data_IF_154853488669
#
_entry.id   IF_154853488669
#
_cell.length_a   1.000
_cell.length_b   1.000
_cell.length_c   1.000
_cell.angle_alpha   90.00
_cell.angle_beta   90.00
_cell.angle_gamma   90.00
#
_symmetry.space_group_name_H-M   'P 1'
#
loop_
_entity.id
_entity.type
_entity.pdbx_description
1 polymer ?
#
# COMPACT_ATOMS: atom_id res chain seq x y z
N UNK A 1 -9.24 15.87 -10.41
CA UNK A 1 -10.20 15.82 -8.72
C UNK A 1 -10.72 17.08 -8.78
N UNK A 2 -11.51 17.39 -7.95
CA UNK A 2 -11.78 18.71 -7.32
C UNK A 2 -11.44 19.03 -6.31
N UNK A 3 -10.89 20.82 -6.36
CA UNK A 3 -10.31 21.17 -4.91
C UNK A 3 -10.85 20.47 -3.82
N UNK A 4 -12.59 20.96 -3.70
CA UNK A 4 -13.15 20.07 -2.08
C UNK A 4 -12.96 18.70 -1.88
N UNK A 5 -12.72 18.04 -3.43
CA UNK A 5 -12.40 16.39 -2.47
C UNK A 5 -11.09 16.37 -2.21
N UNK A 6 -10.19 16.98 -2.54
CA UNK A 6 -8.68 16.72 -2.11
C UNK A 6 -8.74 17.45 -0.91
N UNK A 7 -9.39 18.79 -0.24
CA UNK A 7 -9.18 19.08 0.74
C UNK A 7 -10.13 18.09 2.37
N UNK A 8 -11.04 17.94 1.43
CA UNK A 8 -11.86 16.27 2.30
C UNK A 8 -10.86 15.50 2.39
N UNK A 9 -9.87 14.87 1.79
CA UNK A 9 -8.96 13.42 1.60
C UNK A 9 -7.91 14.18 2.88
N UNK A 10 -7.63 15.65 2.19
CA UNK A 10 -6.07 16.40 3.68
C UNK A 10 -6.95 16.39 5.30
N UNK A 11 -7.87 16.53 5.26
CA UNK A 11 -8.69 16.36 6.83
C UNK A 11 -8.43 15.43 7.36
N UNK A 12 -8.90 14.39 6.28
CA UNK A 12 -8.88 12.93 6.77
C UNK A 12 -7.61 12.19 6.80
N UNK A 13 -6.49 12.82 6.38
CA UNK A 13 -5.10 12.11 6.60
C UNK A 13 -4.26 12.98 7.98
N UNK A 14 -5.49 14.04 8.27
CA UNK A 14 -4.89 14.90 9.78
C UNK A 14 -5.79 13.63 10.48
N UNK A 15 -6.89 13.50 10.62
CA UNK A 15 -7.70 12.54 11.51
C UNK A 15 -7.06 11.07 11.56
N UNK A 16 -6.12 10.74 10.61
CA UNK A 16 -5.57 9.59 10.63
C UNK A 16 -4.12 9.34 11.53
N UNK A 17 -3.90 10.74 10.82
CA UNK A 17 -2.39 11.18 11.49
C UNK A 17 -2.55 10.84 12.99
N UNK A 18 -3.80 11.98 13.69
CA UNK A 18 -3.82 11.75 15.18
C UNK A 18 -4.33 10.64 15.82
N UNK A 19 -4.87 9.55 15.18
CA UNK A 19 -5.44 8.46 15.39
C UNK A 19 -4.55 7.73 15.52
N UNK A 20 -3.48 7.59 14.83
CA UNK A 20 -2.32 6.73 14.51
C UNK A 20 -1.20 6.66 15.86
N UNK A 21 -1.15 8.28 15.84
CA UNK A 21 -0.22 8.20 17.52
C UNK A 21 -0.94 8.43 18.98
N UNK A 22 -2.34 8.52 19.29
CA UNK A 22 -2.74 8.17 20.13
C UNK A 22 -2.58 6.30 20.22
N UNK A 23 -3.18 5.38 19.01
CA UNK A 23 -3.25 3.92 18.72
C UNK A 23 -2.02 3.72 19.47
N UNK A 24 -0.74 4.08 18.68
CA UNK A 24 0.51 3.57 18.79
C UNK A 24 1.05 4.11 20.61
N UNK A 25 0.68 5.07 21.10
CA UNK A 25 0.57 5.86 22.45
C UNK A 25 0.14 4.49 23.22
N UNK A 26 -0.85 4.38 22.71
CA UNK A 26 -1.93 3.46 23.96
C UNK A 26 -1.20 2.02 24.36
N UNK A 27 -1.11 1.36 22.52
CA UNK A 27 -0.31 0.30 23.09
C UNK A 27 1.14 0.20 22.72
N UNK A 28 1.72 1.17 22.91
CA UNK A 28 3.63 1.25 23.40
C UNK A 28 4.33 0.21 22.64
N UNK A 29 3.81 0.07 21.18
CA UNK A 29 4.37 -0.55 20.07
C UNK A 29 4.23 -0.30 18.52
N UNK A 30 4.93 -0.80 17.78
CA UNK A 30 4.42 -0.44 16.46
C UNK A 30 5.57 0.69 15.80
N UNK A 31 5.62 0.58 14.62
CA UNK A 31 6.60 1.44 13.59
C UNK A 31 5.82 2.98 13.17
N UNK A 32 6.01 3.79 14.07
CA UNK A 32 5.66 5.51 13.47
C UNK A 32 5.56 6.18 12.28
N UNK A 33 6.78 5.77 11.92
CA UNK A 33 7.29 6.05 10.66
C UNK A 33 6.79 5.59 9.41
N UNK A 34 7.25 4.42 9.36
CA UNK A 34 6.71 3.90 7.97
C UNK A 34 5.06 3.68 8.00
N UNK A 35 4.07 4.03 9.26
CA UNK A 35 3.12 4.20 8.84
C UNK A 35 2.66 5.57 9.12
N UNK A 36 3.25 6.58 9.10
CA UNK A 36 3.26 7.79 9.31
C UNK A 36 2.95 8.39 7.51
N UNK A 37 4.30 7.94 6.88
CA UNK A 37 4.64 8.05 5.24
C UNK A 37 3.63 7.78 4.54
N UNK A 38 3.15 6.88 4.63
CA UNK A 38 1.91 6.15 3.48
C UNK A 38 0.76 6.22 4.08
N UNK A 39 0.79 7.95 4.99
CA UNK A 39 -1.23 7.77 5.24
C UNK A 39 -1.68 8.47 3.81
N UNK A 40 -1.12 9.99 3.27
CA UNK A 40 -1.92 9.94 1.77
C UNK A 40 -1.93 9.02 0.50
N UNK A 41 -1.18 8.30 0.40
CA UNK A 41 -1.10 7.19 -0.10
C UNK A 41 -2.21 6.55 0.28
N UNK A 42 -2.51 5.17 1.30
CA UNK A 42 -3.74 4.81 1.44
C UNK A 42 -4.92 5.36 1.51
N UNK A 43 -4.79 7.02 1.87
CA UNK A 43 -6.15 7.12 2.21
C UNK A 43 -6.53 7.68 0.70
N UNK A 44 -6.18 7.91 -0.16
CA UNK A 44 -6.37 8.48 -2.14
C UNK A 44 -6.85 6.73 -2.34
N UNK A 45 -6.18 5.63 -1.80
CA UNK A 45 -6.64 4.22 -2.38
C UNK A 45 -8.05 4.00 -2.06
N UNK A 46 -7.81 4.07 -0.95
CA UNK A 46 -9.43 3.51 -0.14
C UNK A 46 -10.67 4.57 -0.35
N UNK A 47 -10.16 5.74 -0.32
CA UNK A 47 -11.43 6.62 -0.23
C UNK A 47 -11.24 7.20 -1.60
N UNK A 48 -10.53 7.37 -2.93
CA UNK A 48 -10.82 7.95 -4.04
C UNK A 48 -10.58 7.20 -5.31
N UNK A 49 -9.37 6.02 -5.30
CA UNK A 49 -9.13 5.27 -6.38
C UNK A 49 -9.79 3.90 -6.27
N UNK A 50 -9.66 2.99 -5.53
CA UNK A 50 -9.87 1.41 -5.54
C UNK A 50 -11.61 1.00 -5.49
N UNK A 51 -11.62 0.31 -6.37
CA UNK A 51 -13.11 0.05 -6.10
C UNK A 51 -12.67 -1.43 -5.35
N UNK A 52 -13.49 -0.99 -3.75
CA UNK A 52 -13.79 -1.93 -2.75
C UNK A 52 -14.99 -1.79 -1.90
N UNK A 53 -15.40 -2.56 -1.71
CA UNK A 53 -16.66 -2.90 -0.77
C UNK A 53 -16.11 -3.67 0.72
N UNK A 54 -16.88 -2.59 1.60
CA UNK A 54 -16.33 -3.40 3.08
C UNK A 54 -17.78 -4.54 3.42
N UNK A 55 -18.60 -4.00 2.50
CA UNK A 55 -19.65 -5.10 2.61
C UNK A 55 -19.69 -6.36 1.85
N UNK A 56 -18.89 -6.72 1.18
CA UNK A 56 -18.68 -7.54 0.00
C UNK A 56 -17.03 -7.70 0.09
N UNK A 57 -16.31 -8.32 0.67
CA UNK A 57 -14.53 -7.42 0.99
C UNK A 57 -14.39 -9.26 0.11
N UNK A 58 -14.85 -10.19 -0.42
CA UNK A 58 -14.51 -11.32 -0.92
C UNK A 58 -14.54 -10.56 -2.42
N UNK A 59 -15.51 -9.89 -2.92
CA UNK A 59 -15.53 -9.84 -4.48
C UNK A 59 -14.58 -10.20 -5.15
N UNK A 60 -14.91 -11.13 -6.63
CA UNK A 60 -13.38 -11.22 -6.95
C UNK A 60 -12.96 -10.00 -7.97
N UNK A 61 -13.62 -9.52 -8.70
CA UNK A 61 -13.28 -8.67 -9.47
C UNK A 61 -12.93 -6.97 -8.92
N UNK A 62 -12.71 -6.86 -7.49
CA UNK A 62 -12.53 -5.75 -6.92
C UNK A 62 -11.06 -5.56 -7.13
N UNK A 63 -10.46 -3.99 -6.78
CA UNK A 63 -9.10 -3.45 -6.40
C UNK A 63 -8.42 -4.23 -5.70
N UNK A 64 -7.09 -4.53 -5.62
CA UNK A 64 -6.29 -4.96 -4.40
C UNK A 64 -5.29 -4.11 -3.67
N UNK A 65 -5.40 -4.30 -2.55
CA UNK A 65 -4.31 -3.51 -1.93
C UNK A 65 -3.05 -4.35 -1.09
N UNK A 66 -1.83 -4.43 -1.69
CA UNK A 66 -0.78 -5.01 -0.85
C UNK A 66 -0.06 -4.03 -0.11
N UNK A 67 0.27 -3.62 1.14
CA UNK A 67 1.20 -3.08 1.94
C UNK A 67 2.32 -4.29 1.60
N UNK A 68 3.18 -3.79 1.30
CA UNK A 68 4.95 -4.63 1.08
C UNK A 68 5.67 -4.64 2.23
N UNK A 69 5.72 -2.93 2.32
CA UNK A 69 6.08 -2.70 3.71
C UNK A 69 5.32 -2.86 4.82
N UNK A 70 5.26 -3.90 5.51
CA UNK A 70 3.99 -4.73 6.09
C UNK A 70 4.04 -3.64 7.67
N UNK A 71 5.38 -3.56 8.01
CA UNK A 71 5.77 -2.31 9.44
C UNK A 71 4.82 -1.49 9.42
N UNK A 72 4.20 -0.86 7.82
CA UNK A 72 2.94 -0.16 7.93
C UNK A 72 1.78 -0.11 8.27
N UNK A 73 1.71 -1.40 8.71
CA UNK A 73 0.00 -1.95 9.13
C UNK A 73 -0.39 -1.63 10.05
N UNK A 74 -0.11 -0.54 11.05
CA UNK A 74 -1.28 0.42 12.19
C UNK A 74 -1.63 1.60 11.44
N UNK A 75 -1.25 1.91 10.33
CA UNK A 75 -2.14 3.06 9.12
C UNK A 75 -3.09 2.19 8.28
N UNK A 76 -2.69 0.87 8.05
CA UNK A 76 -3.76 0.38 7.07
C UNK A 76 -4.79 -0.16 7.84
N UNK A 77 -4.59 -0.57 9.43
CA UNK A 77 -5.60 -1.03 10.10
C UNK A 77 -6.38 -0.23 10.54
N UNK A 78 -5.89 1.40 10.45
CA UNK A 78 -6.82 2.73 10.72
C UNK A 78 -7.90 2.64 9.63
N UNK A 79 -7.21 2.74 8.68
CA UNK A 79 -7.83 2.73 7.33
C UNK A 79 -9.23 1.75 7.01
N UNK A 80 -8.67 0.51 6.96
CA UNK A 80 -9.16 -0.42 6.95
C UNK A 80 -10.61 -0.01 7.94
N UNK A 81 -10.17 -0.20 8.91
CA UNK A 81 -11.22 0.25 9.74
C UNK A 81 -12.54 1.28 9.83
N UNK A 82 -12.42 2.55 9.48
CA UNK A 82 -12.49 3.51 9.40
C UNK A 82 -13.21 3.42 8.09
N UNK A 83 -12.96 2.72 6.76
CA UNK A 83 -14.08 2.22 5.96
C UNK A 83 -14.98 1.43 6.03
N UNK A 84 -14.85 0.51 7.04
CA UNK A 84 -15.52 -0.15 7.65
C UNK A 84 -15.81 -2.07 7.67
N UNK A 85 -14.43 -2.17 7.29
CA UNK A 85 -14.12 -3.56 7.09
C UNK A 85 -13.86 -4.53 8.36
N UNK A 86 -13.99 -3.95 9.27
CA UNK A 86 -13.99 -4.23 10.95
C UNK A 86 -14.57 -3.50 11.86
N UNK A 87 -14.76 -3.34 12.74
CA UNK A 87 -15.19 -2.37 14.08
C UNK A 87 -13.96 -1.72 14.24
N UNK A 88 -14.14 -0.12 14.25
CA UNK A 88 -13.14 0.78 15.34
C UNK A 88 -12.97 0.40 16.29
N UNK A 89 -13.72 -0.79 17.29
CA UNK A 89 -13.25 -1.26 18.42
C UNK A 89 -12.11 -2.16 18.50
N UNK A 90 -11.70 -2.27 17.74
CA UNK A 90 -11.28 -3.83 17.54
C UNK A 90 -9.44 -2.83 17.31
N UNK A 91 -9.23 -1.58 17.03
CA UNK A 91 -7.86 -0.71 16.86
C UNK A 91 -6.96 -1.02 18.20
N UNK A 92 -7.88 -1.37 19.25
CA UNK A 92 -7.74 -1.37 20.80
C UNK A 92 -6.76 -2.43 21.26
N UNK A 93 -6.77 -3.78 20.46
CA UNK A 93 -6.28 -4.75 20.67
C UNK A 93 -4.87 -4.91 20.01
N UNK A 94 -4.42 -3.87 18.98
CA UNK A 94 -3.47 -4.01 18.38
C UNK A 94 -2.48 -4.87 18.82
N UNK A 95 -1.29 -5.46 18.48
CA UNK A 95 -0.54 -6.46 18.76
C UNK A 95 -0.57 -7.14 20.23
N UNK A 96 -1.98 -7.46 20.22
CA UNK A 96 -2.15 -8.62 21.69
C UNK A 96 -2.30 -9.63 20.98
N UNK A 97 -2.23 -10.59 22.22
CA UNK A 97 -2.45 -12.11 21.58
C UNK A 97 -3.84 -12.40 21.61
N UNK A 98 -3.71 -13.43 20.59
CA UNK A 98 -5.41 -13.60 19.55
C UNK A 98 -6.02 -12.33 19.40
N UNK A 99 -5.33 -10.89 18.83
CA UNK A 99 -6.27 -10.44 18.13
C UNK A 99 -5.93 -10.46 16.86
N UNK A 100 -6.76 -10.10 16.00
CA UNK A 100 -6.76 -9.62 14.48
C UNK A 100 -5.72 -8.85 14.26
N UNK A 101 -5.65 -8.01 14.81
CA UNK A 101 -4.15 -7.07 14.05
C UNK A 101 -3.05 -7.11 14.51
N UNK A 102 -2.05 -7.99 14.06
CA UNK A 102 -1.00 -8.67 14.22
C UNK A 102 -0.01 -7.70 13.97
N UNK A 103 1.30 -7.64 13.81
CA UNK A 103 1.97 -6.52 13.92
C UNK A 103 2.70 -6.83 12.45
N UNK A 104 2.47 -7.19 11.89
CA UNK A 104 2.25 -7.14 10.22
C UNK A 104 1.35 -7.93 9.77
N UNK A 105 0.67 -7.48 8.20
CA UNK A 105 -0.67 -7.60 7.83
C UNK A 105 -0.47 -8.99 7.66
N UNK A 106 -2.10 -10.00 8.00
CA UNK A 106 -2.12 -11.08 8.05
C UNK A 106 -3.87 -11.65 7.25
N UNK A 107 -3.41 -12.18 5.88
CA UNK A 107 -4.52 -12.40 5.41
C UNK A 107 -5.49 -13.17 6.07
N UNK A 108 -5.78 -14.31 6.98
CA UNK A 108 -6.27 -15.17 7.40
C UNK A 108 -6.82 -14.75 8.73
N UNK A 109 -6.56 -13.38 9.42
CA UNK A 109 -6.68 -12.40 10.36
C UNK A 109 -7.74 -11.22 9.87
N UNK A 110 -7.04 -10.73 8.89
CA UNK A 110 -7.74 -9.33 9.01
C UNK A 110 -8.75 -8.91 7.81
N UNK A 111 -9.57 -8.40 7.94
CA UNK A 111 -10.58 -8.75 7.23
C UNK A 111 -10.24 -6.99 6.05
N UNK A 112 -9.86 -7.13 4.77
CA UNK A 112 -9.63 -6.35 4.00
C UNK A 112 -8.07 -5.68 3.53
N UNK A 113 -7.58 -7.10 4.69
CA UNK A 113 -6.26 -7.97 3.97
C UNK A 113 -5.99 -8.71 2.60
N UNK A 114 -4.91 -8.09 1.89
CA UNK A 114 -5.04 -8.90 0.73
C UNK A 114 -3.75 -10.21 1.04
N UNK A 115 -3.06 -10.00 1.62
CA UNK A 115 -1.60 -10.70 1.52
C UNK A 115 -0.86 -10.26 3.31
N UNK A 116 -0.48 -11.54 3.70
CA UNK A 116 -0.05 -11.61 4.57
C UNK A 116 2.10 -10.97 4.16
N UNK A 117 2.27 -9.76 4.82
CA UNK A 117 3.29 -9.40 4.45
C UNK A 117 4.11 -8.75 5.67
N UNK A 118 5.44 -8.79 5.44
CA UNK A 118 6.58 -8.50 6.64
C UNK A 118 7.84 -8.87 6.23
N UNK A 119 8.12 -10.36 5.67
CA UNK A 119 9.39 -10.44 4.60
C UNK A 119 9.30 -9.38 3.52
N UNK A 120 10.27 -8.96 3.72
CA UNK A 120 10.46 -7.44 2.47
C UNK A 120 10.88 -8.01 1.28
N UNK A 121 10.29 -7.37 0.10
CA UNK A 121 10.48 -7.49 -1.34
C UNK A 121 9.69 -8.66 -2.00
N UNK A 122 9.03 -9.20 -1.29
CA UNK A 122 7.97 -10.14 -1.96
C UNK A 122 6.76 -9.63 -2.31
N UNK A 123 6.06 -8.36 -2.02
CA UNK A 123 4.71 -8.20 -2.14
C UNK A 123 4.73 -7.49 -3.44
N UNK A 124 5.79 -7.09 -4.96
CA UNK A 124 5.82 -7.28 -5.81
C UNK A 124 5.59 -8.23 -6.45
N UNK A 125 6.28 -9.22 -6.44
CA UNK A 125 5.83 -10.47 -7.15
C UNK A 125 4.83 -10.70 -6.77
N UNK A 126 3.76 -11.11 -5.55
CA UNK A 126 2.42 -11.66 -5.39
C UNK A 126 1.57 -10.91 -6.02
N UNK A 127 2.06 -9.12 -5.80
CA UNK A 127 0.85 -8.57 -6.73
C UNK A 127 1.10 -9.03 -8.19
N UNK A 128 2.37 -9.32 -8.89
CA UNK A 128 2.14 -9.43 -10.30
C UNK A 128 1.47 -11.38 -10.61
N UNK A 129 1.49 -11.65 -9.42
CA UNK A 129 0.53 -12.90 -9.87
C UNK A 129 -0.93 -12.70 -9.75
N UNK A 130 -1.87 -11.69 -8.64
CA UNK A 130 -2.63 -11.09 -8.57
C UNK A 130 -3.42 -10.15 -10.08
N UNK A 131 -2.48 -9.33 -10.31
CA UNK A 131 -3.01 -8.75 -11.48
C UNK A 131 -2.86 -9.66 -12.60
N UNK A 132 -2.12 -10.36 -13.21
CA UNK A 132 -2.18 -11.51 -13.73
C UNK A 132 -3.45 -12.79 -13.88
N UNK A 133 -3.64 -13.08 -12.45
CA UNK A 133 -4.79 -13.91 -12.44
C UNK A 133 -6.11 -13.18 -12.63
N UNK A 134 -6.32 -11.89 -12.32
CA UNK A 134 -7.56 -11.57 -12.73
C UNK A 134 -7.53 -10.84 -13.69
N UNK A 135 -6.38 -10.86 -15.02
CA UNK A 135 -6.40 -10.66 -15.79
C UNK A 135 -6.96 -11.83 -17.06
N UNK A 136 -6.50 -13.20 -16.35
CA UNK A 136 -6.68 -14.59 -16.63
C UNK A 136 -8.58 -14.64 -16.68
N UNK A 137 -8.97 -14.21 -15.99
CA UNK A 137 -10.42 -14.40 -15.11
C UNK A 137 -11.25 -13.07 -16.17
N UNK A 138 -10.87 -12.21 -17.13
CA UNK A 138 -10.94 -11.00 -17.47
C UNK A 138 -11.76 -10.01 -16.55
N UNK A 139 -10.91 -9.65 -15.70
CA UNK A 139 -11.65 -8.69 -15.01
C UNK A 139 -10.68 -7.53 -15.19
N UNK A 140 -11.16 -6.38 -15.42
CA UNK A 140 -10.84 -4.71 -14.86
C UNK A 140 -10.41 -4.53 -13.43
N UNK A 141 -9.77 -5.28 -12.44
CA UNK A 141 -9.59 -4.50 -11.47
C UNK A 141 -8.24 -4.77 -11.61
N UNK A 142 -7.47 -3.05 -10.69
CA UNK A 142 -6.21 -2.98 -10.57
C UNK A 142 -5.62 -3.56 -9.06
N UNK A 143 -4.06 -4.40 -9.43
CA UNK A 143 -3.39 -4.73 -8.11
C UNK A 143 -2.69 -3.22 -7.52
N UNK A 144 -2.38 -2.86 -6.68
CA UNK A 144 -1.91 -1.54 -5.94
C UNK A 144 -0.84 -2.56 -4.83
N UNK A 145 0.61 -2.08 -5.11
CA UNK A 145 1.75 -2.67 -4.05
C UNK A 145 2.24 -1.35 -3.71
N UNK A 146 2.55 -0.59 -2.26
CA UNK A 146 2.85 -0.14 -1.66
C UNK A 146 4.41 -0.65 -0.95
N UNK A 147 5.21 -0.67 -1.74
CA UNK A 147 6.92 -0.58 -1.03
C UNK A 147 7.65 0.28 -0.43
N UNK A 148 8.28 0.23 0.33
CA UNK A 148 9.44 1.25 1.03
C UNK A 148 10.80 1.09 0.09
N UNK A 149 11.14 2.70 0.17
CA UNK A 149 12.75 2.37 -0.08
C UNK A 149 14.09 1.83 0.02
N UNK A 150 13.80 1.68 1.47
CA UNK A 150 14.54 0.64 1.91
C UNK A 150 14.01 -1.20 1.56
N UNK A 151 12.95 -1.38 1.31
CA UNK A 151 12.44 -2.79 0.71
C UNK A 151 13.21 -3.07 -0.67
N UNK A 152 12.91 -1.90 -1.82
CA UNK A 152 13.24 -2.06 -2.94
C UNK A 152 15.36 -2.67 -3.19
N UNK A 153 15.55 -2.45 -1.76
CA UNK A 153 17.08 -3.31 -1.59
C UNK A 153 17.01 -4.49 -2.62
N UNK A 154 15.87 -5.16 -2.27
CA UNK A 154 15.97 -6.66 -2.32
C UNK A 154 15.69 -7.11 -3.62
N UNK A 155 16.15 -7.99 -4.21
CA UNK A 155 16.62 -8.61 -5.65
C UNK A 155 15.05 -8.95 -5.97
N UNK A 156 14.40 -9.42 -5.47
CA UNK A 156 13.35 -10.13 -5.92
C UNK A 156 12.21 -9.01 -6.37
N UNK A 157 12.54 -7.86 -6.06
CA UNK A 157 11.69 -6.94 -6.45
C UNK A 157 11.91 -6.19 -7.83
N UNK A 158 13.05 -6.36 -7.89
CA UNK A 158 13.73 -5.79 -9.64
C UNK A 158 13.45 -7.38 -10.56
N UNK A 159 13.22 -8.64 -10.31
CA UNK A 159 12.94 -10.17 -10.55
C UNK A 159 11.50 -9.58 -10.97
N UNK A 160 10.92 -9.03 -9.98
CA UNK A 160 9.32 -8.66 -9.93
C UNK A 160 9.11 -7.69 -11.26
N UNK A 161 9.77 -6.44 -11.21
CA UNK A 161 9.89 -5.62 -12.17
C UNK A 161 10.03 -5.99 -13.66
N UNK A 162 11.05 -6.73 -13.79
CA UNK A 162 11.18 -6.97 -14.97
C UNK A 162 9.81 -8.20 -15.76
N UNK A 163 9.68 -8.87 -14.68
CA UNK A 163 8.74 -9.67 -15.53
C UNK A 163 7.38 -9.03 -15.14
N UNK A 164 6.70 -7.75 -14.56
CA UNK A 164 5.78 -7.28 -15.19
C UNK A 164 5.90 -6.46 -15.91
N UNK A 165 7.07 -6.07 -16.40
CA UNK A 165 7.29 -5.52 -17.92
C UNK A 165 6.98 -6.51 -19.21
N UNK A 166 7.81 -7.27 -19.04
CA UNK A 166 7.76 -8.46 -20.04
C UNK A 166 6.40 -9.19 -20.14
N UNK A 167 5.49 -9.21 -18.83
CA UNK A 167 4.17 -9.81 -18.83
C UNK A 167 2.96 -8.58 -19.53
N UNK A 168 3.26 -7.40 -19.59
CA UNK A 168 2.66 -5.96 -19.51
C UNK A 168 1.69 -5.91 -18.62
N UNK A 169 1.79 -6.30 -18.02
CA UNK A 169 1.28 -6.27 -16.45
C UNK A 169 0.20 -4.64 -16.37
N UNK A 170 -0.07 -4.43 -16.82
CA UNK A 170 -0.93 -2.72 -16.93
C UNK A 170 -1.50 -2.53 -16.00
N UNK A 171 -2.50 -3.61 -14.90
CA UNK A 171 -3.02 -3.20 -14.47
C UNK A 171 -2.38 -3.57 -13.27
N UNK A 172 -1.26 -3.50 -12.64
CA UNK A 172 -0.19 -3.59 -11.30
C UNK A 172 0.23 -2.38 -11.60
N UNK A 173 0.41 -1.53 -10.06
CA UNK A 173 0.41 -0.48 -9.76
C UNK A 173 1.58 -0.07 -8.71
N UNK A 174 2.89 -0.26 -8.62
CA UNK A 174 4.35 -0.04 -7.99
C UNK A 174 3.97 0.99 -7.48
N UNK A 175 3.83 1.60 -6.01
CA UNK A 175 3.94 2.68 -5.69
C UNK A 175 4.96 2.55 -4.62
N UNK A 176 6.03 3.45 -4.43
CA UNK A 176 7.38 3.96 -3.80
C UNK A 176 7.09 5.09 -3.18
N UNK A 177 6.56 4.21 -1.37
CA UNK A 177 7.06 5.27 -0.22
C UNK A 177 8.52 5.50 -0.26
N UNK A 178 9.29 6.90 -0.66
CA UNK A 178 10.38 7.46 -0.92
C UNK A 178 10.43 8.09 0.31
N UNK A 179 10.32 7.95 1.33
CA UNK A 179 10.34 8.43 2.82
C UNK A 179 11.72 9.16 3.04
N UNK A 180 13.17 8.28 2.43
CA UNK A 180 14.54 8.83 3.11
C UNK A 180 14.70 7.98 4.58
N UNK A 181 14.34 7.28 5.08
CA UNK A 181 14.60 6.35 6.25
C UNK A 181 14.67 4.94 6.37
N UNK A 182 15.23 4.51 6.57
CA UNK A 182 15.31 3.03 6.55
C UNK A 182 16.48 2.53 7.80
N UNK A 183 15.26 1.82 8.74
CA UNK A 183 15.59 1.61 10.17
C UNK A 183 15.87 2.56 10.82
N UNK A 184 17.42 3.36 11.75
CA UNK A 184 17.60 3.70 12.66
C UNK A 184 18.43 4.94 12.06
N UNK A 185 18.42 5.10 10.72
CA UNK A 185 19.11 6.05 9.65
C UNK A 185 18.64 6.59 8.31
N UNK A 186 19.23 7.41 7.68
CA UNK A 186 18.77 8.05 6.79
C UNK A 186 19.07 6.73 5.76
N UNK A 187 18.44 6.60 4.56
CA UNK A 187 18.68 5.91 3.22
C UNK A 187 20.38 5.85 2.73
N UNK A 188 20.83 7.19 2.69
CA UNK A 188 22.06 7.18 2.20
C UNK A 188 23.02 6.70 3.24
N UNK A 189 22.76 6.46 4.57
CA UNK A 189 23.87 6.29 5.41
C UNK A 189 23.70 4.48 5.29
N UNK A 190 22.40 3.87 5.25
CA UNK A 190 22.70 2.50 5.64
C UNK A 190 22.82 1.94 4.65
N UNK A 191 22.60 2.06 3.55
CA UNK A 191 22.32 1.79 2.06
C UNK A 191 21.89 2.54 0.96
N UNK A 192 23.06 3.14 -0.05
CA UNK A 192 23.09 4.24 -0.52
C UNK A 192 21.78 3.59 -2.04
N UNK A 193 20.96 4.25 -2.31
CA UNK A 193 20.26 3.31 -4.04
C UNK A 193 20.53 4.40 -4.85
N UNK A 194 21.36 5.25 -4.79
CA UNK A 194 21.39 6.24 -5.96
C UNK A 194 19.99 6.63 -6.52
N UNK A 195 20.41 7.07 -8.26
CA UNK A 195 19.16 7.48 -8.53
C UNK A 195 17.97 5.62 -8.88
N UNK A 196 16.99 6.12 -7.98
CA UNK A 196 16.14 5.12 -8.19
C UNK A 196 15.67 5.29 -9.38
N UNK A 197 15.11 6.52 -9.87
CA UNK A 197 14.50 6.83 -11.12
C UNK A 197 14.57 5.66 -12.17
N UNK A 198 16.26 6.17 -12.39
CA UNK A 198 16.68 5.32 -13.49
C UNK A 198 16.66 3.91 -13.53
N UNK A 199 16.62 3.34 -12.31
CA UNK A 199 17.10 2.21 -12.19
C UNK A 199 15.76 1.31 -12.82
N UNK A 200 14.69 1.79 -12.06
CA UNK A 200 13.04 1.53 -12.58
C UNK A 200 13.16 1.79 -13.76
N UNK A 201 13.30 3.05 -14.96
CA UNK A 201 13.47 3.15 -16.05
C UNK A 201 14.29 1.85 -16.66
N UNK A 202 15.46 1.76 -16.51
CA UNK A 202 16.36 0.44 -17.00
C UNK A 202 15.83 -0.61 -16.86
N UNK A 203 14.83 -1.12 -15.88
CA UNK A 203 13.77 -2.33 -16.10
C UNK A 203 12.80 -2.01 -16.82
N UNK A 204 12.50 -1.40 -17.54
CA UNK A 204 11.39 -0.61 -18.50
C UNK A 204 10.04 -0.57 -18.22
N UNK A 205 9.95 -0.28 -16.54
CA UNK A 205 8.77 0.24 -16.00
C UNK A 205 9.13 1.69 -16.38
N UNK A 206 8.05 1.67 -17.33
CA UNK A 206 7.68 2.69 -17.79
C UNK A 206 6.92 4.25 -17.88
N UNK A 207 6.14 3.91 -16.79
CA UNK A 207 5.19 4.89 -16.03
C UNK A 207 5.63 5.40 -15.02
N UNK A 208 7.17 6.32 -14.72
CA UNK A 208 6.65 7.13 -13.61
C UNK A 208 6.78 8.36 -13.75
N UNK A 209 5.81 8.67 -12.96
CA UNK A 209 5.10 9.81 -12.84
C UNK A 209 5.53 10.32 -11.67
N UNK A 210 5.96 11.50 -11.30
CA UNK A 210 6.17 12.57 -9.95
C UNK A 210 4.45 11.71 -9.00
N UNK A 211 4.96 11.97 -8.11
CA UNK A 211 4.06 11.03 -6.77
C UNK A 211 2.76 11.50 -6.89
N UNK A 212 1.40 10.81 -7.16
CA UNK A 212 0.14 10.91 -7.75
C UNK A 212 -0.85 11.45 -8.69
N UNK A 213 -0.13 12.55 -9.36
CA UNK A 213 -0.80 13.52 -10.27
C UNK A 213 -1.12 12.80 -11.73
N UNK A 214 -0.39 11.88 -11.65
CA UNK A 214 -0.46 11.15 -13.51
C UNK A 214 -1.13 10.23 -13.47
N UNK A 215 -1.26 9.17 -12.53
CA UNK A 215 -2.02 8.33 -12.49
C UNK A 215 -2.92 8.20 -12.75
N UNK A 216 -3.39 8.77 -11.46
CA UNK A 216 -5.06 9.55 -11.29
C UNK A 216 -6.06 9.90 -12.57
N UNK A 217 -4.68 10.68 -13.52
CA UNK A 217 -6.06 11.13 -14.51
C UNK A 217 -6.37 9.74 -16.00
N UNK A 218 -5.78 8.84 -15.77
CA UNK A 218 -5.91 7.49 -16.79
C UNK A 218 -6.88 6.93 -15.81
N UNK A 219 -7.25 6.24 -14.60
CA UNK A 219 -7.99 5.45 -13.96
C UNK A 219 -9.51 6.21 -13.93
N UNK A 220 -8.62 7.24 -13.32
CA UNK A 220 -10.47 8.76 -13.56
C UNK A 220 -11.33 8.81 -14.85
N UNK A 221 -10.59 8.71 -15.82
CA UNK A 221 -11.04 8.51 -17.49
C UNK A 221 -11.58 7.45 -17.57
N UNK A 222 -11.36 6.16 -17.08
CA UNK A 222 -11.74 4.84 -17.66
C UNK A 222 -12.95 4.35 -17.29
N UNK A 223 -13.87 5.09 -16.00
CA UNK A 223 -14.16 4.43 -15.11
C UNK A 223 -15.78 5.70 -15.03
N UNK A 224 -15.83 6.51 -16.09
CA UNK A 224 -17.29 7.25 -16.42
C UNK A 224 -17.44 6.63 -17.65
#
# INVERSE_FOLDING_TARGET
>A
MREERKETLQKLCLVFRNKLIDLLYSVQTGHPGGSLSCTEILTALYYELMDVDPMNPEKEDRDHLILSKGHGAPMLYLVLAHKGFFPLAELKNLRQTGSMLQGHPCVHKTPGVELSTGPLGLGLSAGLGMALGSRLKGYDSYTYVIMGDGEIQEGCVWEAALSASKFKADHLIGILDNNGVQLDGTLEDIMPMGDIKAKWEAVSYTHLGPAVPRFCHRTISKRR
#
